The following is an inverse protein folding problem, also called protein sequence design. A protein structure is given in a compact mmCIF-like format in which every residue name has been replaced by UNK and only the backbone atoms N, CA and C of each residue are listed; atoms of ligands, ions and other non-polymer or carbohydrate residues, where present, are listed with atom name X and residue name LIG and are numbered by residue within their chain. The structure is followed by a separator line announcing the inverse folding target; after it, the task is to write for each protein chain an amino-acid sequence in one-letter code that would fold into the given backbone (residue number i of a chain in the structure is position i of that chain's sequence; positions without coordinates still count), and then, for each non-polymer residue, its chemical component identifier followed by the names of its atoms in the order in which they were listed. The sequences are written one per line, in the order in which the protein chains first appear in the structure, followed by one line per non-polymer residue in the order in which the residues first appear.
data_IF_726317814281
#
_entry.id   IF_726317814281
#
_cell.length_a   1.000
_cell.length_b   1.000
_cell.length_c   1.000
_cell.angle_alpha   90.00
_cell.angle_beta   90.00
_cell.angle_gamma   90.00
#
_symmetry.space_group_name_H-M   'P 1'
#
loop_
_entity.id
_entity.type
_entity.pdbx_description
1 polymer ?
#
# COMPACT_ATOMS: atom_id res chain seq x y z
N UNK A 1 -6.98 -27.99 -25.52
CA UNK A 1 -7.34 -26.79 -24.89
C UNK A 1 -6.51 -27.65 -23.14
N UNK A 2 -5.68 -27.25 -22.85
CA UNK A 2 -5.54 -26.95 -21.54
C UNK A 2 -6.02 -26.60 -20.25
N UNK A 3 -6.91 -26.56 -19.73
CA UNK A 3 -6.97 -26.38 -18.69
C UNK A 3 -6.17 -25.91 -17.36
N UNK A 4 -4.91 -25.23 -17.06
CA UNK A 4 -4.55 -25.14 -15.90
C UNK A 4 -5.10 -25.39 -14.95
N UNK A 5 -4.77 -26.76 -14.21
CA UNK A 5 -5.52 -26.49 -13.02
C UNK A 5 -4.69 -26.58 -11.92
N UNK A 6 -5.10 -25.24 -11.09
CA UNK A 6 -4.55 -24.15 -10.02
C UNK A 6 -4.06 -25.42 -8.94
N UNK A 7 -2.70 -25.50 -8.06
CA UNK A 7 -2.62 -26.39 -7.51
C UNK A 7 -2.92 -26.27 -6.37
N UNK A 8 -4.21 -26.92 -5.76
CA UNK A 8 -5.16 -26.81 -4.16
C UNK A 8 -4.35 -26.21 -3.34
N UNK A 9 -4.60 -25.56 -2.56
CA UNK A 9 -4.41 -24.58 -1.02
C UNK A 9 -4.05 -26.50 -0.02
N UNK A 10 -3.53 -26.45 0.34
CA UNK A 10 -2.94 -27.59 2.00
C UNK A 10 -4.64 -27.79 2.53
N UNK A 11 -5.32 -26.87 2.66
CA UNK A 11 -6.35 -26.88 3.81
C UNK A 11 -7.32 -27.25 2.26
N UNK A 12 -7.59 -27.31 1.03
CA UNK A 12 -8.58 -27.65 0.23
C UNK A 12 -7.85 -29.41 -0.25
N UNK A 13 -6.85 -29.39 -0.04
CA UNK A 13 -6.32 -31.09 -0.48
C UNK A 13 -6.91 -32.00 0.56
N UNK A 14 -6.69 -31.19 2.05
CA UNK A 14 -7.20 -31.81 3.46
C UNK A 14 -8.68 -31.99 2.77
N UNK A 15 -9.19 -31.37 2.92
CA UNK A 15 -11.18 -31.10 2.43
C UNK A 15 -11.05 -32.03 1.50
N UNK A 16 -10.61 -32.01 0.16
CA UNK A 16 -10.93 -32.75 -0.71
C UNK A 16 -10.55 -34.43 -0.20
N UNK A 17 -9.54 -34.73 0.37
CA UNK A 17 -9.36 -36.06 0.71
C UNK A 17 -10.29 -36.23 2.12
N UNK A 18 -11.06 -36.00 3.16
CA UNK A 18 -12.01 -35.94 4.00
C UNK A 18 -13.15 -36.39 2.98
N UNK A 19 -13.19 -35.41 1.99
CA UNK A 19 -14.59 -35.48 1.06
C UNK A 19 -15.05 -37.01 0.70
N UNK A 20 -13.58 -37.47 -0.26
CA UNK A 20 -12.92 -38.59 -0.82
C UNK A 20 -13.45 -40.05 0.45
N UNK A 21 -12.71 -39.77 1.55
CA UNK A 21 -12.88 -40.90 2.13
C UNK A 21 -14.06 -40.96 2.50
N UNK A 22 -14.79 -39.85 2.97
CA UNK A 22 -16.01 -40.02 3.56
C UNK A 22 -17.15 -40.87 2.10
N UNK A 23 -16.96 -40.66 1.27
CA UNK A 23 -17.69 -41.40 -0.21
C UNK A 23 -16.99 -42.97 -0.72
N UNK A 24 -15.74 -43.16 -0.50
CA UNK A 24 -14.77 -44.47 -0.54
C UNK A 24 -14.97 -45.32 0.41
N UNK A 25 -14.50 -44.76 1.81
CA UNK A 25 -14.62 -45.75 2.57
C UNK A 25 -14.89 -45.07 4.05
N UNK A 26 -16.08 -45.02 4.63
CA UNK A 26 -17.05 -44.44 5.29
C UNK A 26 -16.01 -44.76 6.58
N UNK A 27 -15.97 -46.01 6.97
CA UNK A 27 -15.72 -46.73 8.36
C UNK A 27 -13.99 -45.59 8.80
N UNK A 28 -13.23 -45.70 7.91
CA UNK A 28 -12.05 -45.14 8.14
C UNK A 28 -12.25 -43.92 7.98
N UNK A 29 -12.73 -43.32 7.63
CA UNK A 29 -13.61 -41.78 8.21
C UNK A 29 -13.78 -41.40 9.42
N UNK A 30 -14.61 -42.55 10.08
CA UNK A 30 -15.39 -42.54 11.43
C UNK A 30 -13.98 -42.35 12.14
N UNK A 31 -12.91 -43.21 12.38
CA UNK A 31 -11.94 -43.96 12.97
C UNK A 31 -11.40 -42.69 12.78
N UNK A 32 -11.19 -42.05 11.86
CA UNK A 32 -10.27 -40.76 11.91
C UNK A 32 -10.72 -39.86 12.53
N UNK A 33 -12.11 -39.99 12.90
CA UNK A 33 -13.13 -38.75 13.47
C UNK A 33 -12.97 -38.86 15.10
N UNK A 34 -12.96 -40.06 14.97
CA UNK A 34 -12.83 -40.57 16.49
C UNK A 34 -11.45 -40.42 17.03
N UNK A 35 -10.31 -40.63 16.66
CA UNK A 35 -8.85 -40.76 16.99
C UNK A 35 -8.59 -38.99 17.32
N UNK A 36 -9.28 -38.26 16.19
CA UNK A 36 -9.05 -36.87 16.02
C UNK A 36 -9.74 -36.04 17.23
N UNK A 37 -11.10 -36.76 17.61
CA UNK A 37 -12.17 -36.34 19.00
C UNK A 37 -10.91 -36.31 19.76
N UNK A 38 -10.98 -37.67 20.15
CA UNK A 38 -10.07 -37.89 21.29
C UNK A 38 -8.60 -37.38 21.68
N UNK A 39 -7.79 -37.06 20.56
CA UNK A 39 -6.75 -36.31 20.86
C UNK A 39 -6.86 -34.72 21.19
N UNK A 40 -8.49 -34.19 20.94
CA UNK A 40 -9.14 -32.90 20.93
C UNK A 40 -8.96 -32.85 22.33
N UNK A 41 -10.37 -33.84 23.02
CA UNK A 41 -10.33 -34.56 24.14
C UNK A 41 -9.13 -34.12 25.07
N UNK A 42 -7.86 -35.38 25.01
CA UNK A 42 -6.63 -35.25 25.46
C UNK A 42 -6.02 -33.89 25.54
N UNK A 43 -5.88 -32.81 24.56
CA UNK A 43 -5.71 -31.59 24.50
C UNK A 43 -6.17 -30.83 25.88
N UNK A 44 -7.25 -30.86 25.68
CA UNK A 44 -8.48 -30.14 26.32
C UNK A 44 -8.99 -30.52 27.95
N UNK A 45 -7.93 -31.49 28.63
CA UNK A 45 -8.34 -32.08 29.57
C UNK A 45 -8.97 -30.89 30.62
N UNK A 46 -10.28 -30.51 31.28
CA UNK A 46 -10.32 -29.75 32.36
C UNK A 46 -9.82 -30.13 33.27
N UNK A 47 -9.20 -28.90 33.74
CA UNK A 47 -8.18 -28.93 35.01
C UNK A 47 -9.21 -29.75 36.36
N UNK A 48 -10.59 -29.85 36.47
CA UNK A 48 -11.07 -30.71 37.94
C UNK A 48 -10.57 -32.19 37.61
N UNK A 49 -10.17 -32.86 35.87
CA UNK A 49 -10.15 -34.18 35.86
C UNK A 49 -8.78 -34.50 35.81
N UNK A 50 -7.68 -33.71 36.27
CA UNK A 50 -6.17 -33.53 36.26
C UNK A 50 -5.78 -33.86 37.49
N UNK A 51 -4.63 -34.70 37.83
CA UNK A 51 -3.99 -34.83 39.25
C UNK A 51 -3.87 -34.20 40.03
N UNK A 52 -3.94 -34.07 41.19
CA UNK A 52 -3.26 -32.56 42.29
C UNK A 52 -1.88 -31.90 41.67
N UNK A 53 -1.16 -33.42 41.34
CA UNK A 53 0.22 -33.01 41.04
C UNK A 53 0.33 -32.17 39.33
N UNK A 54 -0.55 -32.87 39.02
CA UNK A 54 -0.67 -31.95 36.71
C UNK A 54 -1.47 -30.76 37.57
N UNK A 55 -2.23 -30.77 38.33
CA UNK A 55 -2.97 -29.19 38.74
C UNK A 55 -1.56 -27.92 39.40
N UNK A 56 -0.73 -28.75 40.26
CA UNK A 56 0.40 -28.33 40.90
C UNK A 56 1.26 -27.45 39.42
N UNK A 57 1.42 -28.34 38.81
CA UNK A 57 2.58 -27.95 37.88
C UNK A 57 1.89 -27.10 36.82
N UNK A 58 0.47 -26.89 36.31
CA UNK A 58 -0.35 -25.90 35.55
C UNK A 58 -0.24 -24.62 36.57
N UNK A 59 -0.54 -24.43 37.71
CA UNK A 59 -0.60 -23.47 38.73
C UNK A 59 1.03 -22.69 38.99
N UNK A 60 2.38 -23.48 38.79
CA UNK A 60 3.63 -23.21 38.65
C UNK A 60 3.44 -22.32 37.32
N UNK A 61 3.45 -23.23 36.10
CA UNK A 61 3.08 -22.61 34.71
C UNK A 61 2.54 -21.21 34.37
N UNK A 62 1.33 -20.81 34.87
CA UNK A 62 0.71 -19.82 34.98
C UNK A 62 1.00 -18.63 36.23
N UNK A 63 2.17 -19.24 36.79
CA UNK A 63 2.52 -18.06 37.96
C UNK A 63 4.09 -17.97 36.91
N UNK A 64 4.45 -18.83 36.19
CA UNK A 64 5.78 -18.07 36.04
C UNK A 64 5.54 -17.48 34.38
N UNK A 65 4.40 -17.84 34.01
CA UNK A 65 4.06 -17.00 32.72
C UNK A 65 3.30 -15.45 33.26
N UNK A 66 2.98 -15.10 34.38
CA UNK A 66 2.33 -13.88 34.65
C UNK A 66 4.09 -13.04 35.42
N UNK A 67 4.79 -13.76 35.94
CA UNK A 67 5.90 -13.29 36.48
C UNK A 67 6.81 -12.54 34.99
N UNK A 68 6.80 -13.14 34.28
CA UNK A 68 7.73 -13.08 32.79
C UNK A 68 6.96 -11.89 31.84
N UNK A 69 4.88 -12.07 31.89
CA UNK A 69 4.50 -10.57 31.30
C UNK A 69 4.85 -9.68 32.13
N UNK A 70 4.93 -9.96 33.56
CA UNK A 70 5.26 -8.59 34.35
C UNK A 70 6.65 -7.99 34.15
N UNK A 71 7.73 -8.70 33.85
CA UNK A 71 9.29 -8.60 33.51
C UNK A 71 9.36 -7.99 32.41
N UNK A 72 8.53 -8.14 31.50
CA UNK A 72 8.71 -7.70 29.79
C UNK A 72 7.29 -6.00 30.21
N UNK A 73 7.10 -6.16 30.88
CA UNK A 73 6.03 -5.06 31.01
C UNK A 73 7.10 -3.79 31.33
N UNK A 74 7.42 -4.51 32.49
CA UNK A 74 8.80 -3.72 33.52
C UNK A 74 9.69 -3.25 32.35
N UNK A 75 10.37 -4.43 31.54
CA UNK A 75 11.27 -3.82 30.48
C UNK A 75 10.94 -2.71 29.59
N UNK A 76 9.50 -3.02 29.09
CA UNK A 76 8.85 -2.01 28.36
C UNK A 76 9.20 -0.30 29.09
N UNK A 77 9.34 -0.38 30.58
CA UNK A 77 8.99 1.03 30.59
C UNK A 77 10.34 1.49 31.45
N UNK A 78 11.50 0.31 31.30
CA UNK A 78 12.85 0.96 31.31
C UNK A 78 13.47 2.00 30.62
N UNK A 79 12.89 2.08 29.41
CA UNK A 79 13.81 3.14 28.05
C UNK A 79 13.11 4.47 28.36
N UNK A 80 13.78 5.45 29.04
CA UNK A 80 12.80 7.10 29.19
C UNK A 80 13.15 7.70 27.48
N UNK A 81 12.64 7.32 26.41
CA UNK A 81 13.18 7.75 24.90
C UNK A 81 12.33 9.05 25.29
N UNK A 82 12.66 10.19 25.55
CA UNK A 82 11.91 11.03 25.73
C UNK A 82 11.37 12.08 24.18
N UNK A 83 11.76 11.32 23.18
CA UNK A 83 10.81 11.42 21.68
C UNK A 83 9.73 10.98 21.93
N UNK A 84 9.64 9.84 22.71
CA UNK A 84 8.08 8.88 22.84
C UNK A 84 7.10 9.34 23.70
N UNK A 85 7.51 10.06 24.34
CA UNK A 85 7.06 11.37 25.35
C UNK A 85 6.52 12.29 24.57
N UNK A 86 7.46 13.55 23.95
CA UNK A 86 7.21 14.10 22.78
C UNK A 86 6.03 13.83 21.84
N UNK A 87 6.52 12.72 21.38
CA UNK A 87 5.34 12.28 19.97
C UNK A 87 4.01 11.67 20.94
N UNK A 88 4.17 11.27 22.02
CA UNK A 88 2.72 11.21 22.62
C UNK A 88 2.09 12.24 22.65
N UNK A 89 2.38 13.27 23.16
CA UNK A 89 2.00 14.74 22.92
C UNK A 89 1.56 15.13 22.18
N UNK A 90 2.48 15.37 21.12
CA UNK A 90 2.07 15.46 19.90
C UNK A 90 1.23 15.00 19.52
N UNK A 91 1.42 13.57 19.08
CA UNK A 91 0.37 12.92 18.60
C UNK A 91 -1.47 13.04 19.60
N UNK A 92 -1.50 13.18 20.68
CA UNK A 92 -2.50 13.87 21.60
C UNK A 92 -3.18 15.33 21.23
N UNK A 93 -2.16 16.20 20.63
CA UNK A 93 -2.90 17.36 20.18
C UNK A 93 -3.20 17.46 18.98
N UNK A 94 -2.55 16.33 17.59
CA UNK A 94 -3.03 16.19 16.60
C UNK A 94 -4.25 15.62 16.57
N UNK A 95 -4.66 14.74 17.64
CA UNK A 95 -6.20 13.84 17.88
C UNK A 95 -7.05 14.83 17.72
N UNK A 96 -6.95 16.34 18.57
CA UNK A 96 -7.98 17.11 19.38
C UNK A 96 -7.90 17.65 18.09
N UNK A 97 -6.53 17.99 17.33
CA UNK A 97 -7.09 19.24 15.87
C UNK A 97 -7.77 18.64 15.43
N UNK A 98 -7.95 16.99 14.82
CA UNK A 98 -8.72 16.00 13.90
C UNK A 98 -10.12 16.02 14.10
N UNK A 99 -10.07 16.08 15.76
CA UNK A 99 -11.92 16.07 16.26
C UNK A 99 -12.36 17.07 15.48
N UNK A 100 -11.32 18.34 16.36
CA UNK A 100 -12.50 19.85 16.04
C UNK A 100 -12.20 20.07 14.73
N UNK A 101 -11.54 19.46 13.82
CA UNK A 101 -11.63 19.27 11.97
C UNK A 101 -13.13 18.64 11.74
N UNK A 102 -13.33 17.74 11.96
CA UNK A 102 -14.48 16.43 11.71
C UNK A 102 -15.38 17.06 12.38
N UNK A 103 -15.69 17.30 13.37
CA UNK A 103 -16.75 18.48 13.63
C UNK A 103 -17.23 19.73 12.85
N UNK A 104 -16.03 20.37 12.88
CA UNK A 104 -16.31 21.58 11.81
C UNK A 104 -17.01 21.29 10.15
N UNK A 105 -16.06 20.18 10.06
CA UNK A 105 -17.04 19.68 8.78
C UNK A 105 -17.98 18.99 8.62
N UNK A 106 -18.73 18.20 9.98
CA UNK A 106 -20.13 17.73 10.15
C UNK A 106 -20.88 18.76 9.83
N UNK A 107 -20.46 19.92 10.25
CA UNK A 107 -21.12 21.17 10.51
C UNK A 107 -21.61 22.14 8.93
N UNK A 108 -20.04 22.29 8.39
CA UNK A 108 -20.46 22.99 6.98
C UNK A 108 -21.00 21.69 6.23
N UNK A 109 -20.75 20.22 6.42
CA UNK A 109 -21.97 19.43 5.38
C UNK A 109 -23.21 19.09 6.12
N UNK A 110 -23.87 20.04 7.07
CA UNK A 110 -25.09 20.06 7.42
C UNK A 110 -25.62 21.57 7.35
N UNK A 111 -25.23 22.88 6.86
CA UNK A 111 -25.24 23.68 6.72
C UNK A 111 -25.28 24.25 5.19
N UNK A 112 -24.25 23.18 4.55
CA UNK A 112 -24.37 22.85 3.00
C UNK A 112 -25.60 22.30 2.41
N UNK A 113 -26.03 21.67 3.21
CA UNK A 113 -27.17 20.80 3.16
C UNK A 113 -28.51 21.45 2.78
N UNK A 114 -28.62 22.19 4.11
CA UNK A 114 -29.89 22.93 4.52
C UNK A 114 -29.39 24.15 3.27
N UNK A 115 -28.38 24.76 2.79
CA UNK A 115 -28.36 25.50 1.64
C UNK A 115 -28.50 25.05 0.60
N UNK A 116 -28.45 23.33 0.27
CA UNK A 116 -28.75 23.21 -1.22
C UNK A 116 -30.01 23.14 -0.95
N UNK A 117 -31.08 22.47 -0.38
CA UNK A 117 -32.39 22.71 -0.26
C UNK A 117 -33.00 23.79 -0.21
N UNK A 118 -32.42 25.40 0.27
CA UNK A 118 -33.15 26.49 -0.17
C UNK A 118 -32.58 27.00 -1.59
N UNK A 119 -31.67 26.80 -1.86
CA UNK A 119 -31.38 26.71 -3.69
C UNK A 119 -32.75 25.81 -4.12
N UNK A 120 -32.54 25.11 -3.81
CA UNK A 120 -33.99 24.11 -4.52
C UNK A 120 -35.39 24.51 -4.75
N UNK A 121 -35.58 25.28 -3.19
CA UNK A 121 -36.91 25.68 -3.01
C UNK A 121 -36.99 27.16 -3.56
N UNK A 122 -36.16 27.77 -3.59
CA UNK A 122 -35.72 29.03 -4.90
C UNK A 122 -36.18 28.92 -5.93
N UNK A 123 -35.23 27.83 -6.75
CA UNK A 123 -35.33 27.23 -8.18
C UNK A 123 -36.71 26.94 -8.47
N UNK A 124 -37.40 25.97 -7.42
CA UNK A 124 -38.67 25.55 -7.82
C UNK A 124 -39.75 26.86 -7.67
N UNK A 125 -39.44 27.86 -6.57
CA UNK A 125 -40.53 28.99 -6.79
C UNK A 125 -39.81 30.18 -7.95
N UNK A 126 -38.85 30.17 -8.20
CA UNK A 126 -38.59 30.43 -9.84
C UNK A 126 -38.78 30.45 -11.07
N UNK A 127 -39.15 28.73 -10.97
CA UNK A 127 -39.56 28.07 -12.22
C UNK A 127 -41.63 28.02 -11.92
N UNK A 128 -42.06 28.25 -10.59
CA UNK A 128 -43.32 28.58 -10.54
C UNK A 128 -43.89 30.01 -11.06
N UNK A 129 -42.95 31.04 -10.72
CA UNK A 129 -42.75 32.22 -11.32
C UNK A 129 -42.79 32.70 -12.28
N UNK A 130 -41.99 31.86 -13.14
CA UNK A 130 -41.49 31.51 -14.71
C UNK A 130 -42.79 31.09 -15.32
N UNK A 131 -43.21 29.96 -15.09
CA UNK A 131 -44.44 29.26 -15.34
C UNK A 131 -45.55 29.88 -15.41
N UNK A 132 -45.91 30.76 -14.46
CA UNK A 132 -46.90 31.83 -13.81
C UNK A 132 -46.64 32.83 -15.19
N UNK A 133 -45.31 33.58 -15.00
CA UNK A 133 -45.28 34.93 -16.09
C UNK A 133 -45.06 34.20 -17.72
N UNK A 134 -44.94 32.58 -17.89
CA UNK A 134 -45.48 32.42 -19.11
C UNK A 134 -46.49 31.48 -19.56
N UNK A 135 -47.67 31.30 -18.72
CA UNK A 135 -48.87 31.35 -18.11
C UNK A 135 -49.92 32.70 -18.38
N UNK A 136 -49.36 33.94 -18.08
CA UNK A 136 -50.23 35.12 -18.44
C UNK A 136 -49.40 35.58 -19.89
N UNK A 137 -48.24 35.22 -19.82
CA UNK A 137 -48.11 35.83 -21.80
C UNK A 137 -48.61 34.69 -22.50
N UNK A 138 -49.05 33.60 -22.42
CA UNK A 138 -49.62 32.32 -22.70
C UNK A 138 -51.21 32.85 -23.00
N UNK A 139 -51.64 33.50 -22.14
CA UNK A 139 -53.39 34.11 -22.07
C UNK A 139 -53.16 35.00 -22.80
N UNK A 140 -52.51 35.63 -22.96
CA UNK A 140 -52.07 37.05 -23.96
C UNK A 140 -51.50 36.52 -25.69
N UNK A 141 -51.16 35.07 -25.85
CA UNK A 141 -51.13 33.94 -27.22
C UNK A 141 -51.18 32.55 -26.62
N UNK A 142 -52.61 31.96 -27.31
CA UNK A 142 -52.52 30.70 -27.60
C UNK A 142 -51.48 29.72 -28.42
N UNK A 143 -51.01 28.83 -27.61
CA UNK A 143 -49.92 27.85 -28.45
C UNK A 143 -50.08 26.60 -27.83
N UNK A 144 -50.51 25.14 -28.32
CA UNK A 144 -50.64 23.96 -27.57
C UNK A 144 -49.65 23.49 -27.16
N UNK A 145 -49.62 22.44 -25.93
CA UNK A 145 -48.67 21.70 -25.28
C UNK A 145 -47.79 20.59 -26.08
N UNK A 146 -46.69 21.27 -25.62
CA UNK A 146 -45.17 20.93 -26.60
C UNK A 146 -45.08 18.92 -26.80
N UNK A 147 -45.95 18.40 -27.41
CA UNK A 147 -45.46 17.16 -28.35
C UNK A 147 -44.35 17.28 -28.95
N UNK A 148 -43.33 15.87 -29.09
CA UNK A 148 -42.59 16.10 -29.96
C UNK A 148 -42.78 15.82 -31.59
N UNK A 149 -43.36 16.33 -32.19
CA UNK A 149 -44.11 17.08 -33.37
C UNK A 149 -43.87 17.91 -33.27
N UNK A 150 -44.04 19.02 -31.89
CA UNK A 150 -44.21 20.88 -32.49
C UNK A 150 -42.38 21.54 -32.59
N UNK A 151 -41.51 21.19 -31.96
CA UNK A 151 -40.26 21.97 -32.51
C UNK A 151 -39.57 21.32 -33.74
N UNK A 152 -40.39 19.86 -34.62
CA UNK A 152 -40.28 19.70 -35.34
C UNK A 152 -40.57 20.15 -36.81
N UNK A 153 -41.56 20.57 -36.66
CA UNK A 153 -42.45 21.29 -37.72
C UNK A 153 -41.99 22.68 -37.77
N UNK A 154 -40.96 23.19 -36.94
CA UNK A 154 -40.94 25.16 -36.84
C UNK A 154 -39.44 24.55 -37.79
N UNK A 155 -38.82 23.43 -37.18
CA UNK A 155 -37.11 23.19 -37.92
C UNK A 155 -36.88 22.66 -39.56
N UNK A 156 -38.57 22.15 -40.00
CA UNK A 156 -38.54 21.95 -41.59
C UNK A 156 -39.14 22.78 -41.98
N UNK A 157 -40.25 23.66 -41.47
CA UNK A 157 -40.54 25.22 -42.13
C UNK A 157 -39.37 25.97 -42.40
N UNK A 158 -38.51 26.27 -41.50
CA UNK A 158 -38.01 27.04 -41.16
C UNK A 158 -35.96 27.05 -42.08
N UNK A 159 -35.66 25.86 -42.36
CA UNK A 159 -34.48 25.37 -43.11
C UNK A 159 -34.74 24.50 -44.66
N UNK A 160 -35.60 24.77 -44.24
CA UNK A 160 -35.49 24.25 -45.96
C UNK A 160 -36.79 24.51 -46.70
N UNK A 161 -36.83 25.23 -47.73
CA UNK A 161 -38.24 26.28 -48.57
C UNK A 161 -38.55 25.27 -49.21
N UNK A 162 -37.46 24.62 -50.27
CA UNK A 162 -37.46 24.04 -51.77
C UNK A 162 -37.62 22.82 -51.88
N UNK A 163 -38.50 21.91 -50.80
CA UNK A 163 -38.62 20.41 -51.05
C UNK A 163 -40.17 19.83 -51.38
N UNK A 164 -40.30 19.05 -52.05
CA UNK A 164 -41.66 18.22 -52.63
C UNK A 164 -42.04 18.00 -51.00
N UNK A 165 -43.37 17.92 -51.12
CA UNK A 165 -44.04 17.87 -49.52
C UNK A 165 -44.09 16.78 -49.04
N UNK A 166 -43.87 15.33 -49.90
CA UNK A 166 -43.90 14.05 -49.84
C UNK A 166 -42.79 14.06 -49.15
N UNK A 167 -41.40 14.42 -49.73
CA UNK A 167 -40.21 14.72 -49.02
C UNK A 167 -40.33 14.92 -47.75
N UNK A 168 -40.59 15.91 -47.83
CA UNK A 168 -41.17 17.13 -46.35
C UNK A 168 -41.52 15.82 -45.45
N UNK A 169 -42.90 15.33 -45.84
CA UNK A 169 -42.95 14.26 -44.90
C UNK A 169 -42.24 12.58 -44.73
N UNK A 170 -41.50 12.36 -45.28
CA UNK A 170 -40.52 11.16 -45.36
C UNK A 170 -39.54 11.74 -44.59
N UNK A 171 -38.53 12.98 -44.50
CA UNK A 171 -37.66 13.56 -43.50
C UNK A 171 -38.60 13.59 -41.79
N UNK A 172 -39.66 14.15 -42.02
CA UNK A 172 -40.35 14.74 -40.62
C UNK A 172 -40.55 13.14 -39.88
N UNK A 173 -40.83 12.30 -40.23
CA UNK A 173 -40.91 10.45 -40.49
C UNK A 173 -39.89 10.38 -39.76
N UNK A 174 -38.65 10.38 -40.82
CA UNK A 174 -37.24 9.81 -40.36
C UNK A 174 -37.23 10.40 -38.77
N UNK A 175 -37.19 11.60 -38.82
CA UNK A 175 -36.50 12.41 -37.82
C UNK A 175 -37.31 11.75 -36.75
N UNK A 176 -38.74 11.75 -36.47
CA UNK A 176 -39.44 11.54 -35.45
C UNK A 176 -38.93 10.11 -35.03
N UNK A 177 -38.92 9.01 -35.80
CA UNK A 177 -38.04 7.82 -35.55
C UNK A 177 -36.95 7.76 -34.79
N UNK A 178 -36.14 8.48 -35.24
CA UNK A 178 -34.67 9.15 -35.04
C UNK A 178 -34.89 9.46 -33.12
N UNK A 179 -35.72 10.29 -32.92
CA UNK A 179 -35.96 11.23 -31.60
C UNK A 179 -36.15 10.16 -30.51
N UNK A 180 -37.53 9.54 -31.12
CA UNK A 180 -38.08 8.39 -30.26
C UNK A 180 -37.08 7.37 -29.91
N UNK A 181 -36.40 6.81 -30.66
CA UNK A 181 -35.33 5.58 -30.39
C UNK A 181 -34.20 6.60 -29.49
N UNK A 182 -34.29 7.95 -29.42
CA UNK A 182 -32.72 8.78 -28.70
C UNK A 182 -33.61 8.58 -26.90
N UNK A 183 -34.52 9.19 -27.04
CA UNK A 183 -35.26 9.13 -25.69
C UNK A 183 -35.64 7.91 -25.16
N UNK A 184 -36.12 6.48 -26.32
CA UNK A 184 -36.18 4.90 -25.41
C UNK A 184 -34.94 4.54 -25.19
N UNK A 185 -33.97 4.96 -25.94
CA UNK A 185 -32.74 4.72 -25.26
C UNK A 185 -31.99 5.18 -23.95
N UNK A 186 -32.40 6.18 -24.16
CA UNK A 186 -32.06 6.85 -22.72
C UNK A 186 -33.13 6.68 -21.41
N UNK A 187 -33.94 6.82 -21.50
CA UNK A 187 -35.11 5.96 -20.44
C UNK A 187 -34.26 4.42 -19.96
N UNK A 188 -34.26 3.21 -21.13
CA UNK A 188 -34.12 2.19 -20.90
C UNK A 188 -32.64 2.45 -20.18
N UNK A 189 -31.40 2.96 -20.84
CA UNK A 189 -30.11 3.18 -20.07
C UNK A 189 -30.61 3.35 -18.51
N UNK A 190 -31.49 4.37 -17.71
CA UNK A 190 -31.73 5.28 -17.10
C UNK A 190 -32.27 3.72 -15.52
N UNK A 191 -33.64 3.31 -16.63
CA UNK A 191 -34.31 2.27 -15.59
C UNK A 191 -33.79 1.05 -15.31
N UNK A 192 -32.87 0.62 -16.43
CA UNK A 192 -31.50 -0.46 -16.07
C UNK A 192 -31.54 -0.26 -14.65
N UNK A 193 -31.74 -1.44 -13.83
CA UNK A 193 -30.93 -1.30 -12.35
C UNK A 193 -30.06 -2.42 -12.42
N UNK A 194 -29.05 -3.32 -13.14
CA UNK A 194 -28.27 -3.75 -13.29
C UNK A 194 -27.19 -3.22 -14.33
N UNK A 195 -26.22 -4.08 -13.54
CA UNK A 195 -24.58 -3.75 -14.15
C UNK A 195 -24.61 -4.43 -15.53
N UNK A 196 -25.11 -5.93 -15.77
CA UNK A 196 -25.16 -6.23 -16.85
C UNK A 196 -25.72 -6.06 -17.97
N UNK A 197 -27.24 -5.60 -17.77
CA UNK A 197 -28.05 -4.48 -18.93
C UNK A 197 -27.83 -3.27 -19.43
N UNK A 198 -26.78 -2.74 -18.26
CA UNK A 198 -26.12 -1.33 -18.91
C UNK A 198 -24.74 -1.56 -19.74
N UNK A 199 -24.09 -3.07 -19.26
CA UNK A 199 -22.88 -3.24 -19.93
C UNK A 199 -23.58 -3.99 -21.59
N UNK A 200 -24.67 -4.27 -21.96
CA UNK A 200 -25.19 -4.86 -23.12
C UNK A 200 -25.51 -3.49 -24.19
N UNK A 201 -26.29 -2.48 -23.08
CA UNK A 201 -25.96 -1.09 -24.01
C UNK A 201 -24.80 -0.26 -24.31
N UNK A 202 -24.01 -0.47 -23.06
CA UNK A 202 -22.63 0.21 -23.50
C UNK A 202 -22.13 -1.23 -24.88
N UNK A 203 -22.22 -1.74 -25.29
CA UNK A 203 -21.87 -2.56 -26.43
C UNK A 203 -22.35 -2.04 -27.82
N UNK A 204 -23.08 -1.31 -27.66
CA UNK A 204 -23.20 -0.74 -28.44
C UNK A 204 -22.85 0.24 -29.45
N UNK A 205 -21.73 1.24 -28.07
CA UNK A 205 -20.89 1.89 -28.98
C UNK A 205 -19.49 0.77 -29.43
N UNK A 206 -19.82 -0.20 -29.12
CA UNK A 206 -18.00 -0.81 -29.65
C UNK A 206 -18.34 -1.78 -30.90
N UNK A 207 -19.84 -1.58 -31.30
CA UNK A 207 -20.37 -2.35 -33.11
C UNK A 207 -19.26 -1.62 -34.15
N UNK A 208 -19.40 -2.81 -35.21
CA UNK A 208 -18.51 -2.25 -35.82
C UNK A 208 -19.51 -1.19 -36.83
N UNK A 209 -20.57 -0.72 -36.97
CA UNK A 209 -21.36 -0.28 -37.78
C UNK A 209 -21.24 0.78 -37.32
N UNK A 210 -21.02 1.46 -35.77
CA UNK A 210 -21.48 2.48 -34.84
C UNK A 210 -19.69 2.92 -34.97
N UNK A 211 -18.78 2.23 -35.29
CA UNK A 211 -17.15 2.69 -35.38
C UNK A 211 -17.23 2.57 -36.95
N UNK A 212 -17.42 1.95 -38.03
CA UNK A 212 -17.24 2.95 -39.69
C UNK A 212 -18.04 3.87 -39.78
N UNK A 213 -18.99 4.27 -39.44
CA UNK A 213 -19.45 5.59 -39.24
C UNK A 213 -19.45 7.07 -38.37
N UNK A 214 -18.25 6.52 -37.00
CA UNK A 214 -17.82 7.40 -36.18
C UNK A 214 -18.80 7.71 -35.59
N UNK A 215 -20.17 7.20 -34.82
CA UNK A 215 -21.14 7.54 -34.66
C UNK A 215 -21.38 7.19 -32.80
N UNK A 216 -19.78 6.79 -32.65
CA UNK A 216 -19.94 6.89 -30.85
C UNK A 216 -20.07 7.65 -29.90
N UNK A 217 -20.07 9.09 -30.82
CA UNK A 217 -20.09 10.23 -29.21
C UNK A 217 -21.52 10.96 -29.77
N UNK A 218 -22.18 10.70 -30.72
CA UNK A 218 -23.75 10.29 -30.60
C UNK A 218 -24.87 9.79 -29.96
N UNK A 219 -24.17 8.07 -30.11
CA UNK A 219 -24.75 7.41 -29.01
C UNK A 219 -24.05 7.54 -28.06
N UNK A 220 -23.35 7.97 -27.51
CA UNK A 220 -22.72 7.78 -26.03
C UNK A 220 -23.71 9.13 -25.55
N UNK A 221 -23.76 10.14 -26.43
CA UNK A 221 -24.93 11.33 -25.89
C UNK A 221 -26.47 10.78 -25.50
N UNK A 222 -26.86 9.77 -26.37
CA UNK A 222 -28.06 9.14 -26.53
C UNK A 222 -28.51 8.31 -24.70
N UNK A 223 -27.35 7.92 -24.99
CA UNK A 223 -27.32 6.60 -23.29
C UNK A 223 -26.79 7.50 -22.15
N UNK A 224 -26.60 8.99 -22.43
CA UNK A 224 -26.66 9.49 -21.36
C UNK A 224 -25.04 9.17 -20.71
N UNK A 225 -24.33 9.05 -21.22
CA UNK A 225 -23.01 8.71 -20.79
C UNK A 225 -22.32 10.06 -20.65
N UNK A 226 -21.37 10.14 -19.37
CA UNK A 226 -20.99 11.42 -19.42
C UNK A 226 -19.03 11.50 -19.97
N UNK A 227 -19.08 10.07 -19.30
CA UNK A 227 -18.01 9.41 -20.27
C UNK A 227 -17.05 8.36 -21.23
N UNK A 228 -16.47 8.36 -21.72
CA UNK A 228 -16.17 7.46 -22.70
C UNK A 228 -15.94 5.95 -22.04
N UNK A 229 -16.57 4.99 -23.01
CA UNK A 229 -15.55 3.51 -21.78
C UNK A 229 -14.53 3.39 -21.97
N UNK A 230 -14.17 3.35 -20.40
CA UNK A 230 -12.37 2.92 -20.04
C UNK A 230 -12.82 1.54 -21.00
N UNK A 231 -11.47 0.97 -21.36
CA UNK A 231 -11.42 -0.10 -21.83
C UNK A 231 -10.81 -0.70 -20.44
N UNK A 232 -11.28 -1.67 -19.65
CA UNK A 232 -10.64 -2.22 -18.26
C UNK A 232 -9.04 -3.01 -18.70
N UNK A 233 -9.10 -3.50 -19.72
CA UNK A 233 -8.40 -4.28 -20.75
C UNK A 233 -6.93 -3.31 -20.70
N UNK A 234 -7.31 -2.24 -21.00
CA UNK A 234 -6.28 -0.99 -21.11
C UNK A 234 -5.21 -0.60 -19.93
N UNK A 235 -6.00 -0.77 -19.12
CA UNK A 235 -5.18 -0.10 -17.72
C UNK A 235 -4.89 -1.68 -16.93
N UNK A 236 -5.34 -3.07 -17.17
CA UNK A 236 -4.63 -4.27 -16.73
C UNK A 236 -3.34 -4.08 -17.25
N UNK A 237 -3.53 -4.08 -18.80
CA UNK A 237 -2.10 -4.06 -19.21
C UNK A 237 -1.32 -2.97 -19.56
N UNK A 238 -1.18 -2.29 -19.26
CA UNK A 238 -0.77 -0.84 -18.31
C UNK A 238 0.04 -1.12 -17.47
N UNK A 239 -0.11 -1.76 -16.67
CA UNK A 239 0.09 -2.22 -15.28
C UNK A 239 0.87 -3.48 -15.28
N UNK A 240 0.54 -4.42 -16.28
CA UNK A 240 1.70 -5.39 -16.35
C UNK A 240 2.74 -4.81 -16.97
N UNK A 241 2.80 -4.25 -17.60
CA UNK A 241 3.51 -3.65 -18.97
C UNK A 241 4.51 -2.90 -17.61
N UNK A 242 4.23 -1.64 -16.72
CA UNK A 242 4.77 -1.53 -15.89
C UNK A 242 5.56 -2.27 -14.84
N UNK A 243 4.58 -2.92 -14.14
CA UNK A 243 5.33 -4.03 -12.94
C UNK A 243 6.46 -5.04 -13.67
N UNK A 244 6.50 -5.63 -15.29
CA UNK A 244 7.58 -6.34 -15.84
C UNK A 244 8.98 -4.98 -16.02
N UNK A 245 8.61 -3.69 -16.69
CA UNK A 245 9.73 -2.98 -16.82
C UNK A 245 10.35 -2.85 -15.45
N UNK A 246 9.53 -2.57 -14.49
CA UNK A 246 10.34 -2.45 -12.83
C UNK A 246 10.93 -3.35 -12.08
N UNK A 247 10.34 -5.23 -12.53
CA UNK A 247 11.11 -5.86 -12.40
C UNK A 247 11.68 -5.93 -12.88
N UNK A 248 12.23 -5.56 -14.29
CA UNK A 248 13.61 -5.81 -15.04
C UNK A 248 14.89 -5.04 -14.06
N UNK A 249 14.04 -3.30 -14.23
CA UNK A 249 15.05 -2.81 -13.28
C UNK A 249 15.79 -2.96 -12.18
N UNK A 250 14.87 -3.82 -11.01
CA UNK A 250 15.13 -4.03 -9.82
C UNK A 250 16.02 -5.18 -9.81
N UNK A 251 15.57 -6.13 -10.52
CA UNK A 251 16.64 -7.69 -11.48
C UNK A 251 18.18 -6.91 -11.56
N UNK A 252 18.59 -6.25 -12.16
CA UNK A 252 19.87 -5.49 -12.47
C UNK A 252 20.66 -5.95 -11.43
N UNK A 253 21.91 -6.36 -11.43
CA UNK A 253 23.28 -6.37 -10.30
C UNK A 253 23.49 -5.18 -9.46
N UNK A 254 23.51 -4.00 -10.43
CA UNK A 254 23.98 -2.50 -10.15
C UNK A 254 22.83 -2.05 -8.95
N UNK A 255 21.48 -2.70 -9.39
CA UNK A 255 20.24 -2.23 -8.20
C UNK A 255 20.28 -2.77 -7.32
N UNK A 256 20.14 -4.24 -7.39
CA UNK A 256 19.96 -5.46 -5.67
C UNK A 256 20.86 -6.37 -6.07
N UNK A 257 21.44 -7.38 -5.40
CA UNK A 257 22.12 -8.37 -5.28
C UNK A 257 21.58 -9.66 -5.12
N UNK A 258 21.84 -10.63 -5.50
CA UNK A 258 20.54 -12.20 -5.37
C UNK A 258 21.72 -12.41 -4.01
N UNK A 259 21.20 -13.26 -3.18
CA UNK A 259 21.78 -13.90 -1.92
C UNK A 259 22.19 -15.38 -2.60
N UNK A 260 23.16 -15.87 -1.67
CA UNK A 260 23.78 -17.43 -2.21
C UNK A 260 22.91 -18.46 -1.29
N UNK A 261 22.55 -18.40 -0.31
CA UNK A 261 21.42 -19.29 0.47
C UNK A 261 20.33 -19.42 -0.22
N UNK A 262 20.50 -21.18 -0.09
CA UNK A 262 19.19 -21.95 -1.09
C UNK A 262 17.92 -21.68 0.16
N UNK A 263 18.21 -21.48 1.43
CA UNK A 263 16.92 -21.38 2.93
C UNK A 263 17.04 -19.53 2.61
N UNK A 264 17.46 -19.06 2.35
CA UNK A 264 17.33 -17.46 1.87
C UNK A 264 16.11 -17.02 0.96
N UNK A 265 15.17 -17.81 0.56
CA UNK A 265 13.85 -17.72 0.15
C UNK A 265 13.22 -16.75 0.69
N UNK A 266 12.14 -16.56 -0.35
CA UNK A 266 10.66 -15.65 0.34
C UNK A 266 9.88 -15.86 -1.08
N UNK A 267 8.48 -16.37 -0.04
CA UNK A 267 7.28 -17.16 -0.80
C UNK A 267 6.08 -16.30 -0.22
N UNK A 268 5.62 -15.69 -1.63
CA UNK A 268 4.21 -14.94 -1.45
C UNK A 268 3.42 -15.33 -2.53
N UNK A 269 2.26 -15.85 -2.28
CA UNK A 269 1.44 -16.28 -3.32
C UNK A 269 1.28 -17.00 -3.69
N UNK A 270 2.28 -18.69 -2.92
CA UNK A 270 2.99 -19.82 -3.48
C UNK A 270 3.79 -19.35 -4.10
N UNK A 271 4.62 -18.53 -4.69
CA UNK A 271 5.65 -18.19 -5.53
C UNK A 271 6.91 -18.22 -4.76
N UNK A 272 8.03 -18.85 -4.98
CA UNK A 272 9.14 -19.15 -3.95
C UNK A 272 10.23 -18.38 -4.56
N UNK A 273 10.56 -17.51 -4.33
CA UNK A 273 12.07 -16.80 -5.20
C UNK A 273 12.78 -16.76 -4.39
N UNK A 274 14.16 -16.24 -4.94
CA UNK A 274 15.74 -16.40 -3.71
C UNK A 274 15.32 -14.54 -3.06
N UNK A 275 16.09 -14.10 -2.46
CA UNK A 275 16.26 -13.00 -2.05
C UNK A 275 17.06 -12.17 -3.10
N UNK A 276 17.10 -10.98 -3.26
CA UNK A 276 17.75 -10.15 -3.67
C UNK A 276 17.73 -8.75 -2.56
N UNK A 277 19.16 -8.67 -2.10
CA UNK A 277 19.29 -7.61 -1.77
C UNK A 277 19.56 -6.02 -2.39
N UNK A 278 18.63 -4.95 -1.83
CA UNK A 278 19.05 -3.41 -2.40
C UNK A 278 20.91 -3.08 -2.37
N UNK A 279 21.16 -2.43 -2.97
CA UNK A 279 22.54 -2.08 -3.11
C UNK A 279 22.36 -0.85 -2.04
N UNK A 280 21.42 -0.03 -2.47
CA UNK A 280 21.43 1.46 -2.10
C UNK A 280 19.73 1.86 -1.30
N UNK A 281 19.25 2.90 -1.06
CA UNK A 281 18.03 3.40 -0.59
C UNK A 281 17.22 3.19 -1.72
N UNK A 282 16.01 2.97 -1.36
CA UNK A 282 14.83 3.31 -2.96
C UNK A 282 14.73 4.87 -2.67
N UNK A 283 15.26 5.79 -2.23
CA UNK A 283 15.05 7.27 -2.40
C UNK A 283 16.33 7.14 -3.60
N UNK A 284 17.31 6.65 -3.41
CA UNK A 284 18.63 7.16 -4.53
C UNK A 284 18.49 6.03 -5.45
N UNK A 285 17.72 4.88 -5.15
CA UNK A 285 17.16 3.95 -6.50
C UNK A 285 16.59 4.57 -7.44
N UNK A 286 15.16 5.52 -6.79
CA UNK A 286 14.62 6.24 -7.78
C UNK A 286 15.23 7.45 -8.66
N UNK A 287 15.60 8.08 -7.98
CA UNK A 287 17.02 9.38 -8.47
C UNK A 287 17.30 8.31 -9.99
N UNK A 288 17.72 7.73 -9.74
CA UNK A 288 18.37 6.36 -10.97
C UNK A 288 17.39 6.12 -11.92
N UNK A 289 16.27 5.35 -11.60
CA UNK A 289 15.38 5.34 -12.34
C UNK A 289 14.81 6.32 -12.91
N UNK A 290 14.97 7.65 -12.54
CA UNK A 290 14.61 8.71 -12.97
C UNK A 290 15.28 9.24 -13.97
N UNK A 291 16.82 9.45 -13.67
CA UNK A 291 17.56 9.88 -15.05
C UNK A 291 17.53 8.98 -16.19
N UNK A 292 17.48 7.00 -15.99
CA UNK A 292 16.92 6.22 -16.92
C UNK A 292 15.83 7.12 -17.42
N UNK A 293 15.29 7.80 -17.86
CA UNK A 293 13.48 8.08 -18.49
C UNK A 293 12.59 7.33 -18.04
N UNK A 294 12.62 6.98 -16.42
CA UNK A 294 11.62 6.34 -15.77
C UNK A 294 10.15 7.31 -15.26
N UNK A 295 9.03 6.98 -15.75
CA UNK A 295 7.97 7.80 -15.76
C UNK A 295 7.33 7.90 -14.63
N UNK A 296 7.53 6.82 -13.69
CA UNK A 296 6.56 6.60 -12.92
C UNK A 296 6.45 7.47 -11.32
N UNK A 297 5.99 8.04 -10.51
CA UNK A 297 6.26 8.36 -8.96
C UNK A 297 6.82 7.72 -8.10
N UNK A 298 7.49 8.26 -6.80
CA UNK A 298 8.14 7.51 -5.99
C UNK A 298 6.98 6.40 -5.51
N UNK A 299 5.71 6.82 -5.09
CA UNK A 299 4.81 6.47 -4.42
C UNK A 299 4.66 4.54 -5.47
N UNK A 300 4.28 4.98 -6.81
CA UNK A 300 4.33 3.42 -7.55
C UNK A 300 5.19 2.72 -7.45
N UNK A 301 6.73 3.49 -7.59
CA UNK A 301 7.95 2.82 -7.85
C UNK A 301 7.64 2.35 -6.66
N UNK A 302 7.81 2.32 -5.53
CA UNK A 302 7.55 1.27 -4.22
C UNK A 302 6.61 0.22 -4.24
N UNK A 303 5.59 0.63 -4.82
CA UNK A 303 4.59 -0.47 -4.82
C UNK A 303 5.11 -1.67 -6.11
N UNK A 304 5.45 -1.26 -6.71
CA UNK A 304 5.54 -1.99 -7.68
C UNK A 304 6.58 -2.95 -7.99
N UNK A 305 7.62 -2.60 -6.77
CA UNK A 305 8.51 -3.44 -6.05
C UNK A 305 8.25 -4.79 -6.15
N UNK A 306 9.08 -5.99 -6.79
CA UNK A 306 9.27 -7.52 -6.69
C UNK A 306 9.23 -7.69 -5.17
N UNK A 307 8.10 -8.59 -4.77
CA UNK A 307 8.35 -9.00 -3.28
C UNK A 307 9.71 -9.70 -2.89
N UNK A 308 10.56 -10.18 -3.68
CA UNK A 308 12.03 -10.65 -3.14
C UNK A 308 12.71 -9.81 -3.22
N UNK A 309 13.08 -8.82 -3.83
CA UNK A 309 13.32 -7.77 -3.59
C UNK A 309 13.37 -6.72 -2.12
N UNK A 310 14.44 -7.20 -1.30
CA UNK A 310 14.68 -6.35 0.36
C UNK A 310 15.69 -5.97 0.27
N UNK A 311 15.24 -4.67 1.38
CA UNK A 311 16.25 -3.89 1.91
C UNK A 311 17.02 -4.72 2.91
N UNK A 312 18.00 -4.68 3.06
CA UNK A 312 19.25 -5.26 3.59
C UNK A 312 18.81 -5.03 5.38
N UNK A 313 18.83 -5.99 6.04
CA UNK A 313 18.52 -5.87 7.57
C UNK A 313 19.67 -5.60 8.28
N UNK A 314 19.86 -4.28 9.50
CA UNK A 314 21.36 -3.94 10.00
C UNK A 314 21.65 -4.96 10.46
N UNK A 315 21.63 -5.67 11.19
CA UNK A 315 21.98 -6.81 11.46
C UNK A 315 22.59 -7.76 10.47
N UNK A 316 22.45 -7.52 9.72
CA UNK A 316 23.16 -8.18 8.64
C UNK A 316 24.07 -7.47 7.45
N UNK A 317 24.42 -6.33 7.99
CA UNK A 317 25.52 -5.33 7.56
C UNK A 317 26.86 -6.29 8.42
N UNK A 318 27.95 -6.33 7.25
CA UNK A 318 29.21 -6.32 7.26
C UNK A 318 29.99 -5.11 7.64
N UNK A 319 29.67 -4.30 8.98
CA UNK A 319 30.31 -3.29 9.77
C UNK A 319 30.39 -3.57 10.91
N UNK A 320 31.52 -3.97 11.74
CA UNK A 320 31.27 -3.49 12.95
C UNK A 320 30.94 -2.45 13.41
N UNK A 321 29.92 -2.02 14.02
CA UNK A 321 29.41 -0.93 14.98
C UNK A 321 29.29 -1.28 16.90
N UNK A 322 30.62 -2.06 16.83
CA UNK A 322 30.95 -2.21 18.09
C UNK A 322 31.45 -1.18 18.94
N UNK A 323 31.17 -0.95 20.40
CA UNK A 323 32.23 -0.31 21.29
C UNK A 323 33.05 0.23 20.89
N UNK A 324 34.27 -0.51 20.85
CA UNK A 324 35.83 -0.56 20.18
C UNK A 324 35.64 -0.01 19.04
N UNK A 325 35.24 -0.08 17.90
CA UNK A 325 35.16 0.70 16.72
C UNK A 325 34.82 2.22 17.04
N UNK A 326 33.92 2.71 17.41
CA UNK A 326 33.47 3.63 18.16
C UNK A 326 34.07 4.62 18.75
N UNK A 327 34.85 3.80 20.17
CA UNK A 327 35.19 4.48 20.69
C UNK A 327 36.93 5.05 19.97
N UNK A 328 37.65 4.04 18.91
CA UNK A 328 38.34 4.19 18.64
C UNK A 328 38.11 5.27 17.30
N UNK A 329 37.40 5.81 16.71
CA UNK A 329 37.08 6.41 15.82
C UNK A 329 37.01 7.95 16.66
N UNK A 330 36.18 7.77 17.64
CA UNK A 330 36.50 9.05 18.29
C UNK A 330 37.50 9.54 18.72
N UNK A 331 38.21 8.54 19.51
CA UNK A 331 39.84 9.20 19.97
C UNK A 331 40.66 9.47 18.64
N UNK A 332 40.63 8.96 17.45
CA UNK A 332 40.93 9.42 16.24
C UNK A 332 40.82 10.83 15.78
N UNK A 333 39.21 10.92 16.10
CA UNK A 333 39.21 12.46 15.90
C UNK A 333 39.31 13.65 16.78
N UNK A 334 39.81 13.12 18.16
CA UNK A 334 40.25 13.83 18.70
C UNK A 334 41.81 14.45 18.48
N UNK A 335 42.54 13.38 18.49
CA UNK A 335 43.99 13.23 17.78
C UNK A 335 43.90 14.13 16.52
N UNK A 336 43.17 13.59 15.73
CA UNK A 336 43.14 14.80 14.79
C UNK A 336 43.39 16.18 15.00
N UNK A 337 41.89 16.72 15.48
CA UNK A 337 41.76 18.09 16.21
C UNK A 337 42.91 18.66 16.80
N UNK A 338 43.73 18.02 17.20
CA UNK A 338 44.87 18.65 18.21
C UNK A 338 45.75 18.61 17.03
N UNK A 339 45.71 18.06 15.51
CA UNK A 339 46.64 17.85 14.72
C UNK A 339 48.05 17.04 14.76
N UNK A 340 48.06 16.03 15.84
CA UNK A 340 48.94 14.96 15.75
C UNK A 340 48.99 14.05 14.83
N UNK A 341 47.61 13.56 14.44
CA UNK A 341 47.63 12.72 13.21
C UNK A 341 46.66 13.72 11.69
N UNK A 342 47.38 13.30 10.90
CA UNK A 342 46.74 13.46 9.59
C UNK A 342 44.98 12.81 9.13
N UNK A 343 44.74 11.86 9.45
CA UNK A 343 43.33 11.25 9.45
C UNK A 343 43.03 10.44 10.59
N UNK A 344 41.00 10.85 10.42
CA UNK A 344 40.62 10.78 11.48
C UNK A 344 39.79 9.15 11.14
N UNK A 345 40.18 8.32 9.85
CA UNK A 345 39.52 7.05 9.67
C UNK A 345 40.25 6.27 10.02
N UNK A 346 39.56 5.21 11.08
CA UNK A 346 40.73 4.40 11.53
C UNK A 346 40.93 3.40 10.50
N UNK A 347 40.59 3.33 9.10
CA UNK A 347 41.17 2.32 8.64
C UNK A 347 42.29 2.69 7.72
N UNK A 348 42.06 4.33 7.18
CA UNK A 348 43.73 4.50 6.84
C UNK A 348 44.81 4.80 8.17
N UNK A 349 44.49 5.11 9.29
CA UNK A 349 45.52 4.79 10.25
C UNK A 349 46.18 3.52 10.08
N UNK A 350 45.13 2.50 10.32
CA UNK A 350 45.68 1.00 10.06
C UNK A 350 46.51 0.19 8.72
N UNK A 351 46.17 0.89 7.72
CA UNK A 351 46.85 1.03 6.30
C UNK A 351 48.42 1.47 6.22
N UNK A 352 49.01 2.63 7.46
CA UNK A 352 50.12 2.68 7.74
C UNK A 352 50.71 2.16 9.18
N UNK A 353 49.79 1.36 9.30
CA UNK A 353 50.83 0.29 10.79
C UNK A 353 51.23 -0.61 9.85
N UNK A 354 50.07 -1.58 9.04
CA UNK A 354 50.29 -2.72 8.47
C UNK A 354 49.98 -2.78 6.98
N UNK A 355 51.14 -3.76 6.75
CA UNK A 355 51.32 -3.76 5.16
C UNK A 355 50.04 -4.46 4.51
N UNK A 356 49.55 -5.26 4.59
CA UNK A 356 47.95 -6.04 4.54
C UNK A 356 47.35 -6.16 5.41
N UNK A 357 46.25 -5.06 5.10
CA UNK A 357 44.68 -5.42 6.28
C UNK A 357 43.86 -6.65 6.29
N UNK A 358 44.19 -7.67 5.45
CA UNK A 358 43.85 -8.86 5.09
C UNK A 358 44.37 -9.99 5.74
N UNK A 359 45.98 -9.58 6.10
CA UNK A 359 46.54 -10.58 6.40
C UNK A 359 46.57 -10.58 8.01
N UNK A 360 46.36 -11.93 8.58
CA UNK A 360 46.27 -11.62 10.22
C UNK A 360 47.42 -11.24 10.82
N UNK A 361 48.54 -11.94 10.35
CA UNK A 361 50.08 -12.13 11.18
C UNK A 361 50.25 -10.28 10.71
N UNK A 362 49.92 -9.77 9.84
CA UNK A 362 50.11 -8.15 9.71
C UNK A 362 49.40 -7.48 10.80
N UNK A 363 48.38 -8.14 10.92
CA UNK A 363 47.07 -7.41 12.05
C UNK A 363 47.33 -7.67 13.45
N UNK A 364 48.28 -8.89 13.61
CA UNK A 364 48.58 -9.45 15.19
C UNK A 364 49.91 -8.93 15.56
N UNK A 365 50.99 -8.49 14.73
CA UNK A 365 52.46 -8.05 14.58
C UNK A 365 53.15 -9.01 14.92
N UNK A 366 52.85 -10.32 13.74
CA UNK A 366 53.64 -11.31 13.93
C UNK A 366 54.25 -11.32 12.44
N UNK A 367 54.31 -9.83 11.72
CA UNK A 367 54.66 -9.85 10.28
C UNK A 367 56.13 -9.67 10.47
N UNK A 368 56.91 -10.00 9.73
CA UNK A 368 58.65 -9.51 10.06
C UNK A 368 58.68 -8.38 9.29
N UNK A 369 58.19 -7.50 8.67
CA UNK A 369 57.82 -6.54 7.60
C UNK A 369 57.56 -5.47 8.45
N UNK A 370 56.80 -5.19 9.17
CA UNK A 370 55.81 -4.73 9.75
C UNK A 370 55.66 -4.34 11.46
N UNK A 371 55.94 -5.40 12.00
CA UNK A 371 56.29 -5.73 13.50
C UNK A 371 56.77 -4.76 14.33
N UNK A 372 57.31 -3.60 13.69
CA UNK A 372 57.85 -2.36 14.45
C UNK A 372 57.61 -1.05 13.82
N UNK A 373 56.56 -0.99 12.70
CA UNK A 373 55.91 0.44 12.18
C UNK A 373 55.09 0.76 12.99
N UNK A 374 55.40 2.10 13.63
CA UNK A 374 54.40 2.86 14.58
C UNK A 374 54.30 3.91 14.05
N UNK A 375 52.58 4.63 14.10
CA UNK A 375 52.63 5.51 13.53
C UNK A 375 53.39 7.35 14.14
N UNK A 376 53.97 7.95 13.54
CA UNK A 376 54.73 8.99 13.37
C UNK A 376 53.44 10.01 14.34
N UNK A 377 54.09 10.21 15.16
CA UNK A 377 53.28 11.76 15.55
C UNK A 377 53.62 12.73 15.59
N UNK A 378 53.37 14.24 15.34
CA UNK A 378 53.88 15.47 15.69
C UNK A 378 54.10 15.76 17.03
N UNK A 379 54.71 15.31 18.01
CA UNK A 379 54.39 16.01 19.06
C UNK A 379 54.67 17.53 19.67
N UNK A 380 53.67 17.95 19.70
CA UNK A 380 53.15 19.38 20.51
C UNK A 380 53.40 19.24 21.62
N UNK A 381 54.39 19.81 22.15
CA UNK A 381 54.86 20.39 23.88
C UNK A 381 53.70 21.35 23.80
N UNK A 382 52.71 20.91 25.30
CA UNK A 382 52.19 21.19 25.91
C UNK A 382 51.30 20.48 26.48
N UNK A 383 51.19 20.47 27.68
CA UNK A 383 50.54 19.80 28.62
C UNK A 383 49.04 20.37 28.90
N UNK A 384 48.18 20.14 27.70
CA UNK A 384 46.98 20.16 27.57
C UNK A 384 45.64 19.17 28.08
N UNK A 385 44.73 19.78 28.76
CA UNK A 385 43.80 18.72 28.79
C UNK A 385 43.06 18.65 27.59
N UNK A 386 42.54 17.14 27.18
CA UNK A 386 42.17 16.83 26.32
C UNK A 386 41.08 16.30 26.58
N UNK A 387 39.83 16.68 26.00
CA UNK A 387 38.45 15.79 26.77
C UNK A 387 37.86 15.06 25.13
N UNK A 388 37.11 13.80 25.38
CA UNK A 388 36.86 12.84 24.01
C UNK A 388 35.60 11.97 24.63
N UNK A 389 34.54 11.79 23.57
CA UNK A 389 33.68 11.23 23.91
C UNK A 389 33.65 9.32 23.63
N UNK A 390 33.27 8.99 24.84
CA UNK A 390 33.53 7.39 24.79
C UNK A 390 31.87 6.75 25.44
N UNK A 391 31.62 5.51 24.76
CA UNK A 391 30.62 5.10 24.87
C UNK A 391 31.23 3.80 25.99
N UNK A 392 30.75 4.17 27.31
CA UNK A 392 30.68 3.17 28.44
C UNK A 392 29.71 2.43 28.39
N UNK A 393 29.78 1.07 29.27
CA UNK A 393 28.68 0.24 29.48
C UNK A 393 28.74 0.39 30.88
N UNK A 394 27.61 0.85 31.15
CA UNK A 394 26.85 0.98 32.71
C UNK A 394 26.35 -0.44 33.10
N UNK A 395 26.63 -1.24 34.49
CA UNK A 395 25.77 -2.18 34.76
C UNK A 395 24.95 -1.16 35.80
N UNK A 396 23.50 -1.35 35.69
CA UNK A 396 22.87 -1.01 36.85
C UNK A 396 22.23 -2.32 37.36
N UNK A 397 22.87 -1.98 38.72
CA UNK A 397 21.76 -2.95 40.28
C UNK A 397 20.56 -2.73 39.82
N UNK A 398 19.36 -3.26 39.69
CA UNK A 398 17.80 -2.33 39.96
C UNK A 398 17.97 -3.62 41.51
N UNK A 399 17.86 -2.50 42.56
CA UNK A 399 17.57 -3.05 43.89
C UNK A 399 15.94 -3.12 43.93
N UNK A 400 15.20 -4.56 44.02
CA UNK A 400 14.07 -4.68 43.97
C UNK A 400 13.65 -4.03 45.43
N UNK A 401 12.65 -2.70 45.31
CA UNK A 401 12.16 -2.34 46.43
C UNK A 401 10.38 -2.85 46.20
N UNK A 402 10.77 -3.98 47.69
CA UNK A 402 9.86 -4.53 47.88
C UNK A 402 8.69 -3.16 48.93
N UNK A 403 8.17 -2.17 48.59
CA UNK A 403 7.32 -1.42 48.90
C UNK A 403 5.98 -2.22 48.99
N UNK A 404 5.60 -3.45 49.36
CA UNK A 404 4.13 -2.73 49.03
C UNK A 404 2.90 -1.96 49.91
N UNK A 405 2.68 -1.23 48.81
CA UNK A 405 1.31 -0.22 49.23
C UNK A 405 0.64 -0.99 49.85
N UNK A 406 0.20 -0.71 51.57
CA UNK A 406 -0.96 -1.36 52.13
C UNK A 406 -2.00 -0.34 51.26
#
# INVERSE_FOLDING_TARGET
MNIFQMPLSAAERCRRYRENLRQSNPEKYDLMKKKNAERTKAKKRKIANMSEDEKLAMRKKWRDAKRNKKDEKVEKLVVPNNDNRQRRKYRSKLLRENRILKEKNKNLCVTNGSLKKTILRYRKKINTLTNQLNQLKTENTVEPTKSPTTPLKKYIEEEIPDISVESKQKIRKKLLETRVLQESLKETYNDSKSNEEKNVLKKLLVSESVKKYNMQFKIRKYLGLKRGIRHYYSIKQKKIRTAKELTKFFERDDISRMTAGKKECVTRQKIKKQKRFLLNTLSNLYKIYRSEGGILSFASFKRYRPFYVVSPHVSNRNTCACIKHANLAFKAQTLKKLGLISSADPNDLISKIVCDIKSKSCMYSECTVCYGKKLSFAFATDTQEVSWLEWTTKNYEYGKSNARKT
#
